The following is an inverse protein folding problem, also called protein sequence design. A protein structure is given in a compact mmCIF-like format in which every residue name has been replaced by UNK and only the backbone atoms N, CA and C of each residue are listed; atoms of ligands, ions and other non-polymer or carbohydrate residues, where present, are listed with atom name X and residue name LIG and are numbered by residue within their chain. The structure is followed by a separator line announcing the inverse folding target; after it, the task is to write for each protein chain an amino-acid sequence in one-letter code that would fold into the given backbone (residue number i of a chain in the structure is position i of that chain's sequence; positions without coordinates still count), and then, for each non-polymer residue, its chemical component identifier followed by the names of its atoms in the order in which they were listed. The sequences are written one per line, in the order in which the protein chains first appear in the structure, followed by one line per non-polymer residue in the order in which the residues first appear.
data_IF_407456746544
#
_entry.id   IF_407456746544
#
_cell.length_a   1.000
_cell.length_b   1.000
_cell.length_c   1.000
_cell.angle_alpha   90.00
_cell.angle_beta   90.00
_cell.angle_gamma   90.00
#
_symmetry.space_group_name_H-M   'P 1'
#
loop_
_entity.id
_entity.type
_entity.pdbx_description
1 polymer ?
#
# COMPACT_ATOMS: atom_id res chain seq x y z
N UNK A 1 -40.17 21.82 13.16
CA UNK A 1 -41.85 22.05 12.04
C UNK A 1 -41.66 20.66 11.17
N UNK A 2 -42.44 20.00 11.20
CA UNK A 2 -42.83 18.79 10.63
C UNK A 2 -43.52 19.14 9.05
N UNK A 3 -42.59 18.78 7.91
CA UNK A 3 -43.66 19.26 6.45
C UNK A 3 -44.92 17.94 6.31
N UNK A 4 -45.67 18.52 5.73
CA UNK A 4 -46.99 17.60 5.73
C UNK A 4 -46.72 16.94 4.02
N UNK A 5 -47.19 15.70 4.02
CA UNK A 5 -46.83 15.04 3.04
C UNK A 5 -47.90 15.43 1.92
N UNK A 6 -47.37 15.81 0.70
CA UNK A 6 -48.75 16.67 -0.01
C UNK A 6 -49.26 15.30 -0.80
N UNK A 7 -50.39 15.07 -0.84
CA UNK A 7 -50.94 14.35 -1.46
C UNK A 7 -51.12 14.18 -2.76
N UNK A 8 -50.50 13.65 -4.08
CA UNK A 8 -50.52 13.73 -5.43
C UNK A 8 -51.74 13.02 -5.85
N UNK A 9 -53.29 13.83 -5.82
CA UNK A 9 -53.73 13.62 -6.63
C UNK A 9 -53.65 13.84 -8.14
N UNK A 10 -53.43 13.40 -9.17
CA UNK A 10 -53.88 13.46 -10.32
C UNK A 10 -52.43 12.92 -10.98
N UNK A 11 -52.11 11.28 -10.68
CA UNK A 11 -51.22 10.70 -11.96
C UNK A 11 -52.12 9.52 -12.75
N UNK A 12 -53.34 10.09 -13.18
CA UNK A 12 -54.46 9.02 -13.79
C UNK A 12 -53.73 8.32 -14.88
N UNK A 13 -52.32 8.52 -15.70
CA UNK A 13 -52.20 7.76 -16.60
C UNK A 13 -50.22 7.54 -16.87
N UNK A 14 -49.95 7.56 -15.04
CA UNK A 14 -48.21 7.32 -15.18
C UNK A 14 -48.17 6.11 -14.39
N UNK A 15 -47.62 4.91 -14.76
CA UNK A 15 -47.07 4.00 -13.59
C UNK A 15 -45.96 4.44 -12.77
N UNK A 16 -46.19 5.18 -11.43
CA UNK A 16 -45.41 5.31 -10.85
C UNK A 16 -43.80 4.29 -10.18
N UNK A 17 -42.72 3.89 -10.90
CA UNK A 17 -42.11 2.95 -10.50
C UNK A 17 -41.15 3.49 -9.16
N UNK A 18 -40.97 2.90 -7.81
CA UNK A 18 -39.46 3.22 -7.23
C UNK A 18 -38.30 1.88 -7.58
N UNK A 19 -37.51 2.43 -7.73
CA UNK A 19 -36.41 1.62 -8.02
C UNK A 19 -35.06 2.02 -6.99
N UNK A 20 -34.00 1.46 -6.62
CA UNK A 20 -33.19 1.20 -5.65
C UNK A 20 -31.78 0.47 -6.24
N UNK A 21 -31.10 1.97 -6.46
CA UNK A 21 -29.57 1.39 -7.41
C UNK A 21 -28.50 0.82 -5.89
N UNK A 22 -27.88 -0.23 -5.63
CA UNK A 22 -26.77 -0.32 -4.50
C UNK A 22 -26.19 -1.26 -5.43
N UNK A 23 -24.60 -0.11 -5.00
CA UNK A 23 -23.60 -0.29 -5.47
C UNK A 23 -22.48 -1.11 -4.47
N UNK A 24 -21.81 -1.64 -5.13
CA UNK A 24 -20.33 -2.25 -4.07
C UNK A 24 -19.15 -1.56 -4.31
N UNK A 25 -18.73 -0.59 -3.42
CA UNK A 25 -17.33 0.09 -4.02
C UNK A 25 -16.44 -0.77 -4.33
N UNK A 26 -15.23 -0.74 -4.86
CA UNK A 26 -13.97 -1.26 -5.69
C UNK A 26 -13.63 -1.67 -3.70
N UNK A 27 -12.71 -2.73 -4.14
CA UNK A 27 -12.22 -3.22 -3.24
C UNK A 27 -10.70 -3.03 -3.04
N UNK A 28 -10.28 -3.32 -4.37
CA UNK A 28 -9.10 -3.29 -5.05
C UNK A 28 -8.60 -2.13 -5.61
N UNK A 29 -7.22 -1.31 -5.09
CA UNK A 29 -7.08 -0.56 -5.87
C UNK A 29 -6.94 -0.40 -7.99
N UNK A 30 -6.94 0.30 -8.94
CA UNK A 30 -7.14 0.06 -10.50
C UNK A 30 -5.85 0.06 -10.52
N UNK A 31 -4.65 -0.91 -11.51
CA UNK A 31 -3.95 -0.43 -11.84
C UNK A 31 -2.79 0.80 -12.45
N UNK A 32 -1.77 1.28 -12.00
CA UNK A 32 -1.73 2.13 -13.25
C UNK A 32 -1.37 1.96 -14.27
N UNK A 33 -1.94 3.16 -14.78
CA UNK A 33 -1.62 3.25 -16.46
C UNK A 33 0.07 3.27 -16.57
N UNK A 34 0.57 3.57 -18.03
CA UNK A 34 2.09 3.29 -18.37
C UNK A 34 2.62 4.51 -17.55
N UNK A 35 1.67 5.97 -17.97
CA UNK A 35 2.22 6.91 -17.73
C UNK A 35 2.51 7.10 -16.21
N UNK A 36 1.53 6.82 -15.42
CA UNK A 36 1.32 6.64 -13.77
C UNK A 36 2.48 6.30 -13.56
N UNK A 37 2.58 5.18 -14.08
CA UNK A 37 4.17 4.04 -13.69
C UNK A 37 5.10 5.11 -13.92
N UNK A 38 5.57 6.11 -14.65
CA UNK A 38 6.88 7.07 -15.45
C UNK A 38 6.77 8.31 -14.18
N UNK A 39 5.48 8.61 -13.96
CA UNK A 39 5.75 9.64 -13.07
C UNK A 39 5.78 9.20 -11.81
N UNK A 40 5.32 8.19 -10.99
CA UNK A 40 5.31 7.82 -9.45
C UNK A 40 6.76 7.41 -9.73
N UNK A 41 7.73 6.60 -10.91
CA UNK A 41 9.28 6.62 -11.07
C UNK A 41 10.02 7.90 -10.78
N UNK A 42 9.19 8.80 -11.29
CA UNK A 42 10.36 9.79 -11.21
C UNK A 42 9.66 10.99 -9.90
N UNK A 43 8.50 10.76 -9.47
CA UNK A 43 8.09 11.08 -7.97
C UNK A 43 9.24 10.82 -6.95
N UNK A 44 9.30 9.12 -6.82
CA UNK A 44 9.95 8.53 -6.45
C UNK A 44 11.73 9.02 -6.00
N UNK A 45 12.00 9.30 -7.25
CA UNK A 45 13.50 9.85 -7.24
C UNK A 45 13.42 10.89 -6.82
N UNK A 46 12.76 12.01 -7.40
CA UNK A 46 12.81 13.72 -6.55
C UNK A 46 12.44 13.25 -5.18
N UNK A 47 11.92 12.02 -4.08
CA UNK A 47 11.70 12.62 -2.84
C UNK A 47 13.03 11.41 -2.09
N UNK A 48 13.78 10.99 -3.14
CA UNK A 48 14.55 10.52 -2.49
C UNK A 48 15.70 11.34 -2.17
N UNK A 49 16.13 12.18 -3.49
CA UNK A 49 17.32 12.80 -3.92
C UNK A 49 16.87 14.42 -2.87
N UNK A 50 15.46 14.55 -2.37
CA UNK A 50 15.40 15.59 -1.57
C UNK A 50 15.15 15.12 -0.19
N UNK A 51 15.41 14.18 0.38
CA UNK A 51 14.74 13.65 1.85
C UNK A 51 16.55 13.95 2.47
N UNK A 52 15.92 13.68 4.08
CA UNK A 52 16.85 13.78 4.96
C UNK A 52 17.60 12.18 5.19
N UNK A 53 18.82 11.77 5.45
CA UNK A 53 19.04 10.63 5.81
C UNK A 53 18.12 9.90 6.97
N UNK A 54 17.65 8.71 6.68
CA UNK A 54 16.63 8.20 7.49
C UNK A 54 17.38 7.62 8.96
N UNK A 55 15.93 7.46 10.32
CA UNK A 55 17.43 6.66 11.33
C UNK A 55 18.00 5.52 10.70
N UNK A 56 17.13 4.47 9.98
CA UNK A 56 17.81 3.33 9.57
C UNK A 56 18.90 3.46 8.70
N UNK A 57 19.13 4.38 8.02
CA UNK A 57 20.30 4.66 6.96
C UNK A 57 21.16 5.30 8.30
N UNK A 58 21.08 5.88 8.94
CA UNK A 58 22.40 6.63 10.08
C UNK A 58 22.82 5.50 10.65
N UNK A 59 21.72 4.43 11.31
CA UNK A 59 22.07 3.46 12.16
C UNK A 59 23.41 2.41 11.20
N UNK A 60 22.72 2.20 9.97
CA UNK A 60 23.65 1.26 9.27
C UNK A 60 25.17 2.21 8.95
N UNK A 61 25.06 3.48 9.14
CA UNK A 61 26.50 4.21 8.65
C UNK A 61 27.05 4.25 10.08
N UNK A 62 26.45 4.19 10.90
CA UNK A 62 27.74 4.01 12.27
C UNK A 62 27.88 2.78 12.68
N UNK A 63 26.75 1.73 12.71
CA UNK A 63 27.55 0.34 12.71
C UNK A 63 28.51 0.11 11.71
N UNK A 64 28.38 0.10 10.51
CA UNK A 64 29.72 -0.02 9.45
C UNK A 64 30.75 0.75 9.74
N UNK A 65 30.71 1.69 10.58
CA UNK A 65 31.86 2.42 10.66
C UNK A 65 32.87 2.54 11.99
N UNK A 66 31.78 1.31 13.34
CA UNK A 66 32.03 0.55 13.97
C UNK A 66 32.57 -0.46 13.96
N UNK A 67 32.08 -1.45 12.70
CA UNK A 67 32.72 -2.80 12.66
C UNK A 67 33.89 -2.49 11.95
N UNK A 68 34.28 -1.54 11.32
CA UNK A 68 35.39 -1.15 10.37
C UNK A 68 36.18 -0.54 11.26
N UNK A 69 35.78 -0.10 12.19
CA UNK A 69 37.13 0.63 13.37
C UNK A 69 37.52 -0.95 14.49
N UNK A 70 36.48 -1.63 14.60
CA UNK A 70 36.58 -2.85 15.21
C UNK A 70 37.50 -4.17 14.56
N UNK A 71 37.21 -3.81 13.62
CA UNK A 71 38.54 -4.67 12.90
C UNK A 71 40.14 -4.33 12.41
N UNK A 72 40.09 -3.19 12.20
CA UNK A 72 41.38 -2.37 11.87
C UNK A 72 42.03 -2.12 13.61
N UNK A 73 41.62 -1.83 14.56
CA UNK A 73 42.17 -1.98 16.05
C UNK A 73 41.69 -3.17 16.88
N UNK A 74 42.69 -3.92 17.65
CA UNK A 74 42.66 -5.05 18.28
C UNK A 74 42.15 -4.44 19.99
N UNK A 75 40.64 -3.03 19.76
CA UNK A 75 40.22 -2.47 20.93
C UNK A 75 39.14 -2.89 21.19
N UNK A 76 39.19 -3.26 22.35
CA UNK A 76 37.61 -3.66 23.25
C UNK A 76 36.59 -2.16 22.92
N UNK A 77 35.64 -1.95 22.43
CA UNK A 77 35.07 -1.18 22.66
C UNK A 77 33.41 -1.37 23.17
N UNK A 78 33.65 -0.50 24.72
CA UNK A 78 32.51 -0.29 25.80
C UNK A 78 31.32 0.23 25.01
N UNK A 79 30.78 -0.02 23.69
CA UNK A 79 29.85 0.81 23.23
C UNK A 79 28.71 -0.13 22.95
N UNK A 80 27.29 0.66 23.89
CA UNK A 80 26.33 0.02 23.88
C UNK A 80 25.76 -0.71 22.15
N UNK A 81 26.83 -1.77 21.98
CA UNK A 81 26.00 -2.82 20.77
C UNK A 81 24.61 -2.94 21.01
N UNK A 82 23.88 -2.59 19.60
CA UNK A 82 22.84 -3.74 19.34
C UNK A 82 22.47 -5.08 19.36
N UNK A 83 21.98 -5.64 19.81
CA UNK A 83 21.84 -7.34 19.57
C UNK A 83 21.79 -7.62 18.22
N UNK A 84 21.37 -7.03 17.40
CA UNK A 84 20.71 -6.95 16.15
C UNK A 84 21.27 -6.04 14.51
N UNK A 85 22.22 -5.90 13.78
CA UNK A 85 22.58 -5.08 12.74
C UNK A 85 21.41 -4.72 12.43
N UNK A 86 21.80 -3.39 11.73
CA UNK A 86 20.07 -2.93 10.71
C UNK A 86 20.35 -3.85 9.45
N UNK A 87 21.33 -4.12 8.85
CA UNK A 87 21.80 -5.21 8.17
C UNK A 87 20.95 -6.81 8.18
N UNK A 88 20.93 -7.17 9.20
CA UNK A 88 20.42 -8.40 9.73
C UNK A 88 19.21 -8.18 9.98
N UNK A 89 18.36 -6.87 10.32
CA UNK A 89 16.99 -6.91 10.10
C UNK A 89 16.53 -6.71 8.77
N UNK A 90 17.04 -6.53 7.81
CA UNK A 90 16.65 -6.11 6.67
C UNK A 90 16.53 -7.48 5.98
N UNK A 91 17.98 -8.49 6.37
CA UNK A 91 17.19 -9.85 5.71
C UNK A 91 16.45 -10.63 6.56
N UNK A 92 15.88 -10.11 8.20
CA UNK A 92 14.99 -11.12 8.21
C UNK A 92 13.54 -10.28 7.95
N UNK A 93 13.54 -8.81 7.14
CA UNK A 93 12.50 -8.49 6.32
C UNK A 93 11.89 -9.42 5.03
N UNK A 94 13.91 -9.99 4.45
CA UNK A 94 13.41 -10.46 3.17
C UNK A 94 13.21 -11.49 3.36
N UNK A 95 13.21 -11.89 4.58
CA UNK A 95 13.11 -13.63 4.36
C UNK A 95 11.30 -13.80 5.37
N UNK A 96 10.80 -12.85 6.06
CA UNK A 96 9.49 -12.60 5.87
C UNK A 96 8.72 -11.97 4.94
N UNK A 97 8.92 -11.61 4.02
CA UNK A 97 8.55 -11.05 3.05
C UNK A 97 8.72 -12.38 1.83
N UNK A 98 9.73 -12.95 2.09
CA UNK A 98 9.28 -14.81 0.85
C UNK A 98 8.40 -15.77 1.28
N UNK A 99 8.18 -15.80 2.83
CA UNK A 99 7.45 -16.30 3.08
C UNK A 99 5.98 -16.21 2.88
N UNK A 100 6.07 -14.77 3.11
CA UNK A 100 4.41 -14.37 2.67
C UNK A 100 4.27 -14.18 1.03
N UNK A 101 2.44 -15.17 0.91
CA UNK A 101 1.66 -15.26 -0.40
C UNK A 101 0.99 -14.33 -0.39
N UNK A 102 1.29 -13.47 -1.53
CA UNK A 102 -0.34 -12.26 -1.15
C UNK A 102 -1.48 -13.25 -2.26
N UNK A 103 -2.48 -12.78 -1.43
CA UNK A 103 -3.59 -13.29 -2.78
C UNK A 103 -3.69 -12.73 -3.94
N UNK A 104 -4.63 -13.21 -4.72
CA UNK A 104 -4.26 -13.27 -6.52
C UNK A 104 -5.08 -11.87 -5.98
N UNK A 105 -5.52 -11.11 -6.66
CA UNK A 105 -6.07 -9.78 -7.38
C UNK A 105 -7.30 -10.33 -8.27
N UNK A 106 -7.10 -11.25 -9.26
CA UNK A 106 -7.70 -11.87 -10.07
C UNK A 106 -8.25 -13.00 -8.99
N UNK A 107 -10.13 -13.21 -9.12
CA UNK A 107 -10.55 -14.20 -8.87
C UNK A 107 -11.33 -15.11 -10.10
N UNK A 108 -11.27 -16.38 -9.58
CA UNK A 108 -11.86 -17.35 -10.67
C UNK A 108 -13.17 -16.78 -11.34
N UNK A 109 -14.01 -15.87 -11.14
CA UNK A 109 -15.19 -15.26 -11.39
C UNK A 109 -14.66 -13.76 -12.33
N UNK A 110 -13.55 -13.58 -12.68
CA UNK A 110 -13.15 -12.87 -13.63
C UNK A 110 -12.68 -13.59 -14.69
N UNK A 111 -12.44 -14.87 -14.57
CA UNK A 111 -12.26 -15.33 -15.79
C UNK A 111 -13.52 -16.16 -16.34
N UNK A 112 -14.36 -16.61 -15.73
CA UNK A 112 -16.06 -16.79 -16.51
C UNK A 112 -16.58 -15.92 -16.99
N UNK A 113 -16.53 -15.44 -18.04
CA UNK A 113 -16.74 -14.39 -19.02
C UNK A 113 -18.53 -14.51 -18.18
N UNK A 114 -19.07 -13.43 -17.69
CA UNK A 114 -20.53 -13.77 -17.63
C UNK A 114 -21.57 -13.61 -18.57
N UNK A 115 -21.99 -14.83 -18.75
CA UNK A 115 -22.77 -15.53 -19.68
C UNK A 115 -24.40 -14.99 -19.42
N UNK A 116 -24.68 -14.51 -17.96
CA UNK A 116 -25.70 -13.91 -17.49
C UNK A 116 -26.04 -12.36 -17.97
N UNK A 117 -26.24 -11.87 -19.00
CA UNK A 117 -26.80 -11.06 -19.62
C UNK A 117 -27.79 -11.14 -20.66
N UNK A 118 -28.73 -12.05 -20.50
CA UNK A 118 -30.18 -11.60 -21.76
C UNK A 118 -31.15 -11.85 -20.54
#
# INVERSE_FOLDING_TARGET
MSRSLVSLKDFKNWNIFSGLCIRRPAVITPELTPLEKQVADLYKKIEFERSYLSAHELRHEVETKNISNALSKAASTNSQESLITAREMELMWELDAEKYKPAERLTGMDLIEVIYYH
#
